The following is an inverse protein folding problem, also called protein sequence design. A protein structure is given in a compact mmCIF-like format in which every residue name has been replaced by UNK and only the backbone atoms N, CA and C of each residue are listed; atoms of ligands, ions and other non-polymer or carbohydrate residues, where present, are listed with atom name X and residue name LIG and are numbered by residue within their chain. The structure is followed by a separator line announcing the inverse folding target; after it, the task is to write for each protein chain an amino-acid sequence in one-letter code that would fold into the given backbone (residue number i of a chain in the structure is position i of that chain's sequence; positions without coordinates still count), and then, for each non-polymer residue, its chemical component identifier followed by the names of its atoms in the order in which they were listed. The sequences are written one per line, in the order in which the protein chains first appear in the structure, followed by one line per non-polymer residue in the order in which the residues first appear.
data_IF_783893176683
#
_entry.id   IF_783893176683
#
_cell.length_a   1.000
_cell.length_b   1.000
_cell.length_c   1.000
_cell.angle_alpha   90.00
_cell.angle_beta   90.00
_cell.angle_gamma   90.00
#
_symmetry.space_group_name_H-M   'P 1'
#
loop_
_entity.id
_entity.type
_entity.pdbx_description
1 polymer ?
#
# COMPACT_ATOMS: atom_id res chain seq x y z
N UNK A 1 -5.67 -16.06 -22.10
CA UNK A 1 -4.63 -15.06 -22.65
C UNK A 1 -4.60 -13.98 -21.83
N UNK A 2 -3.26 -13.69 -21.50
CA UNK A 2 -3.65 -12.20 -19.91
C UNK A 2 -3.54 -10.84 -20.55
N UNK A 3 -4.83 -10.42 -20.16
CA UNK A 3 -5.01 -8.99 -20.87
C UNK A 3 -4.02 -7.81 -19.94
N UNK A 4 -3.25 -7.66 -21.40
CA UNK A 4 -2.53 -6.60 -21.07
C UNK A 4 -2.71 -4.91 -21.15
N UNK A 5 -2.90 -4.21 -20.74
CA UNK A 5 -3.20 -2.69 -20.91
C UNK A 5 -2.11 -1.75 -21.03
N UNK A 6 -2.03 -0.50 -21.61
CA UNK A 6 -1.29 0.08 -21.78
C UNK A 6 -1.74 1.92 -21.16
N UNK A 7 -1.13 1.83 -20.22
CA UNK A 7 -1.43 3.64 -19.21
C UNK A 7 -0.77 4.72 -19.33
N UNK A 8 -1.46 5.50 -19.67
CA UNK A 8 -0.68 7.12 -19.93
C UNK A 8 -0.29 7.41 -18.06
N UNK A 9 0.61 8.35 -18.19
CA UNK A 9 0.91 8.93 -16.82
C UNK A 9 0.16 10.37 -17.05
N UNK A 10 0.04 11.06 -15.62
CA UNK A 10 -0.87 11.88 -15.58
C UNK A 10 0.07 12.80 -13.92
N UNK A 11 0.39 14.07 -14.46
CA UNK A 11 1.06 14.75 -12.90
C UNK A 11 0.34 15.94 -12.66
N UNK A 12 0.73 15.93 -11.43
CA UNK A 12 0.03 17.57 -10.84
C UNK A 12 1.08 17.54 -9.29
N UNK A 13 1.77 19.13 -9.10
CA UNK A 13 1.94 19.40 -8.19
C UNK A 13 3.10 20.37 -8.43
N UNK A 14 4.32 20.77 -7.40
CA UNK A 14 5.24 21.43 -7.26
C UNK A 14 6.39 20.72 -7.78
N UNK A 15 7.23 21.67 -8.37
CA UNK A 15 8.56 21.31 -8.77
C UNK A 15 9.65 22.23 -8.05
N UNK A 16 10.96 22.41 -7.67
CA UNK A 16 11.50 23.47 -7.27
C UNK A 16 11.78 24.72 -8.07
N UNK A 17 12.16 24.57 -9.76
CA UNK A 17 12.19 25.25 -10.74
C UNK A 17 11.22 26.30 -11.55
N UNK A 18 9.43 25.90 -10.59
CA UNK A 18 8.72 26.22 -11.26
C UNK A 18 8.14 27.21 -10.31
N UNK A 19 7.49 28.48 -10.08
CA UNK A 19 6.75 29.35 -9.67
C UNK A 19 5.70 28.82 -8.98
N UNK A 20 4.93 27.88 -10.19
CA UNK A 20 3.43 27.82 -10.39
C UNK A 20 3.31 25.67 -10.39
N UNK A 21 2.11 26.03 -10.10
CA UNK A 21 1.66 24.37 -10.12
C UNK A 21 2.08 23.87 -11.93
N UNK A 22 2.75 22.68 -11.60
CA UNK A 22 3.14 21.71 -13.13
C UNK A 22 1.81 21.04 -13.18
N UNK A 23 1.57 20.57 -14.52
CA UNK A 23 0.43 19.74 -14.26
C UNK A 23 -0.06 18.76 -16.39
N UNK A 24 -0.10 17.78 -16.82
CA UNK A 24 -0.53 17.55 -17.70
C UNK A 24 -2.04 18.15 -17.87
N UNK A 25 -2.22 18.00 -19.76
CA UNK A 25 -2.94 18.51 -19.78
C UNK A 25 -4.35 17.83 -19.80
N UNK A 26 -4.43 16.47 -19.57
CA UNK A 26 -5.28 15.62 -19.51
C UNK A 26 -5.85 15.08 -18.57
N UNK A 27 -6.39 14.22 -17.43
CA UNK A 27 -7.50 13.26 -16.77
C UNK A 27 -7.43 14.53 -15.33
N UNK A 28 -8.13 15.91 -15.69
CA UNK A 28 -8.43 16.81 -14.84
C UNK A 28 -9.48 16.41 -13.75
N UNK A 29 -10.35 15.45 -13.89
CA UNK A 29 -11.00 14.89 -12.92
C UNK A 29 -10.13 14.23 -11.38
N UNK A 30 -9.72 13.33 -12.29
CA UNK A 30 -8.60 12.29 -11.02
C UNK A 30 -7.26 13.50 -10.73
N UNK A 31 -6.93 14.13 -11.94
CA UNK A 31 -5.77 15.69 -11.03
C UNK A 31 -6.50 16.10 -9.97
N UNK A 32 -7.65 16.75 -10.30
CA UNK A 32 -8.48 17.49 -8.91
C UNK A 32 -8.80 16.43 -7.75
N UNK A 33 -9.53 15.27 -8.13
CA UNK A 33 -9.27 14.42 -6.74
C UNK A 33 -7.94 13.92 -6.13
N UNK A 34 -6.81 13.97 -6.24
CA UNK A 34 -5.22 14.12 -5.70
C UNK A 34 -4.95 15.10 -5.30
N UNK A 35 -5.36 16.24 -5.94
CA UNK A 35 -5.38 17.90 -5.47
C UNK A 35 -5.79 17.76 -4.11
N UNK A 36 -7.61 17.47 -3.96
CA UNK A 36 -7.86 17.27 -2.88
C UNK A 36 -7.60 16.14 -1.59
N UNK A 37 -7.04 15.41 -2.59
CA UNK A 37 -6.70 14.08 -1.12
C UNK A 37 -5.27 14.72 -0.12
N UNK A 38 -3.93 15.47 -1.49
CA UNK A 38 -2.88 15.92 -0.56
C UNK A 38 -2.92 16.88 -0.29
N UNK A 39 -3.83 18.02 -0.79
CA UNK A 39 -3.95 19.08 -0.06
C UNK A 39 -5.20 19.08 1.48
N UNK A 40 -5.97 18.03 1.42
CA UNK A 40 -6.33 18.17 2.95
C UNK A 40 -5.42 17.18 3.62
N UNK A 41 -4.99 16.65 3.37
CA UNK A 41 -3.46 15.63 4.14
C UNK A 41 -2.77 17.08 4.68
N UNK A 42 -2.00 17.76 3.68
CA UNK A 42 -1.24 18.90 4.29
C UNK A 42 -2.01 19.86 5.06
N UNK A 43 -3.03 20.09 5.04
CA UNK A 43 -3.74 20.80 5.65
C UNK A 43 -4.20 20.58 6.83
N UNK A 44 -4.51 19.11 7.28
CA UNK A 44 -4.51 18.73 8.42
C UNK A 44 -3.22 18.64 9.41
N UNK A 45 -2.38 18.09 8.23
CA UNK A 45 -0.86 17.78 9.20
C UNK A 45 -0.42 19.42 9.06
N UNK A 46 -0.37 20.19 8.77
CA UNK A 46 -0.28 21.95 9.01
C UNK A 46 -0.74 21.51 10.64
N UNK A 47 -1.73 21.60 11.43
CA UNK A 47 -1.56 21.83 13.07
C UNK A 47 -0.80 20.73 13.27
N UNK A 48 0.23 20.09 13.28
CA UNK A 48 1.70 20.28 13.73
C UNK A 48 2.15 21.23 13.86
N UNK A 49 2.83 21.80 14.73
CA UNK A 49 3.67 22.99 14.72
C UNK A 49 5.08 22.48 14.17
N UNK A 50 5.22 21.29 13.71
CA UNK A 50 6.65 21.13 13.11
C UNK A 50 6.33 20.60 11.67
N UNK A 51 5.31 20.82 11.29
CA UNK A 51 4.76 20.15 9.98
C UNK A 51 5.43 20.17 9.08
N UNK A 52 6.25 21.21 8.72
CA UNK A 52 7.38 21.57 7.76
C UNK A 52 8.58 20.62 7.42
N UNK A 53 8.99 20.12 8.13
CA UNK A 53 10.03 19.64 9.00
C UNK A 53 9.87 17.76 8.78
N UNK A 54 8.17 17.46 9.07
CA UNK A 54 8.00 16.44 8.70
C UNK A 54 7.62 16.24 7.47
N UNK A 55 7.05 17.18 6.83
CA UNK A 55 6.65 17.13 5.69
C UNK A 55 8.12 17.21 4.16
N UNK A 56 9.00 17.43 4.53
CA UNK A 56 10.24 17.61 4.38
C UNK A 56 11.10 16.68 4.39
N UNK A 57 11.13 15.76 5.42
CA UNK A 57 11.95 14.71 5.99
C UNK A 57 10.94 13.39 5.46
N UNK A 58 9.37 13.53 5.08
CA UNK A 58 8.97 12.63 4.50
C UNK A 58 9.33 11.74 3.39
N UNK A 59 9.45 10.31 3.67
CA UNK A 59 9.87 9.53 2.70
C UNK A 59 8.88 9.79 1.52
N UNK A 60 9.13 8.82 0.19
CA UNK A 60 8.51 9.22 -0.95
C UNK A 60 7.19 8.24 -0.44
N UNK A 61 6.15 8.04 -1.26
CA UNK A 61 4.96 7.18 -1.22
C UNK A 61 4.67 7.15 -2.45
N UNK A 62 4.43 5.71 -2.64
CA UNK A 62 3.65 4.67 -4.13
C UNK A 62 2.10 4.67 -3.29
N UNK A 63 0.95 4.86 -3.78
CA UNK A 63 -0.21 4.62 -3.22
C UNK A 63 -0.71 4.14 -4.53
N UNK A 64 -1.98 3.50 -4.57
CA UNK A 64 -2.50 2.98 -5.18
C UNK A 64 -4.09 2.71 -4.21
N UNK A 65 -5.42 3.54 -5.08
CA UNK A 65 -6.97 3.44 -4.55
C UNK A 65 -7.80 2.07 -5.74
N UNK A 66 -8.06 1.18 -4.70
CA UNK A 66 -8.52 0.16 -5.27
C UNK A 66 -10.30 -0.34 -4.68
N UNK A 67 -10.99 -0.24 -5.35
CA UNK A 67 -12.72 -0.39 -4.79
C UNK A 67 -12.52 -2.64 -4.71
N UNK A 68 -12.81 -2.87 -3.81
CA UNK A 68 -13.67 -4.22 -3.69
C UNK A 68 -14.90 -4.82 -4.73
N UNK A 69 -15.48 -3.53 -5.07
CA UNK A 69 -16.01 -3.68 -6.45
C UNK A 69 -16.47 -2.75 -7.80
N UNK A 70 -15.26 -2.04 -7.41
CA UNK A 70 -14.45 -0.93 -8.71
C UNK A 70 -14.14 -1.46 -9.60
N UNK A 71 -14.05 -1.17 -10.74
CA UNK A 71 -13.33 -1.70 -11.87
C UNK A 71 -12.06 -0.80 -11.84
N UNK A 72 -12.37 0.33 -11.30
CA UNK A 72 -11.56 1.70 -11.80
C UNK A 72 -10.18 1.54 -10.90
N UNK A 73 -9.12 1.27 -11.25
CA UNK A 73 -8.06 1.53 -9.93
C UNK A 73 -6.96 2.68 -10.55
N UNK A 74 -6.91 3.28 -9.62
CA UNK A 74 -5.77 4.68 -9.87
C UNK A 74 -4.63 4.17 -9.14
N UNK A 75 -3.59 4.79 -9.10
CA UNK A 75 -2.16 3.95 -9.06
C UNK A 75 -1.44 5.16 -9.09
N UNK A 76 -0.27 5.65 -8.15
CA UNK A 76 0.42 6.40 -8.47
C UNK A 76 1.86 6.91 -7.10
N UNK A 77 2.45 7.71 -7.52
CA UNK A 77 3.18 8.43 -6.54
C UNK A 77 2.81 9.64 -6.08
N UNK A 78 3.57 9.98 -5.10
CA UNK A 78 3.32 11.22 -4.02
C UNK A 78 5.10 11.26 -3.78
N UNK A 79 5.48 12.68 -4.02
CA UNK A 79 6.95 12.89 -3.70
C UNK A 79 6.45 14.14 -3.13
N UNK A 80 7.18 14.39 -1.98
CA UNK A 80 7.70 15.88 -1.15
C UNK A 80 8.19 16.77 -2.05
N UNK A 81 7.33 17.68 -2.07
CA UNK A 81 7.96 19.32 -3.27
C UNK A 81 7.75 20.03 -2.45
N UNK A 82 8.27 20.96 -3.48
CA UNK A 82 7.87 22.89 -3.36
C UNK A 82 8.17 23.67 -4.48
N UNK A 83 7.65 24.80 -4.78
CA UNK A 83 7.91 25.50 -5.54
C UNK A 83 9.14 26.28 -5.53
N UNK A 84 9.14 27.14 -6.36
CA UNK A 84 10.47 28.37 -6.50
C UNK A 84 10.04 29.70 -5.33
N UNK A 85 9.29 29.45 -5.01
CA UNK A 85 8.39 30.27 -3.98
C UNK A 85 8.86 29.76 -2.04
N UNK A 86 9.18 28.31 -2.42
CA UNK A 86 9.48 27.48 -1.04
C UNK A 86 8.06 27.16 -0.42
N UNK A 87 6.62 27.29 -1.22
CA UNK A 87 5.47 26.91 -0.61
C UNK A 87 5.63 25.19 -0.89
N UNK A 88 5.10 24.50 -0.10
CA UNK A 88 5.22 23.04 0.19
C UNK A 88 4.09 22.85 -0.71
N UNK A 89 4.05 21.37 -1.96
CA UNK A 89 3.24 20.12 -1.95
C UNK A 89 3.79 19.51 -3.05
N UNK A 90 3.20 17.98 -2.93
CA UNK A 90 3.68 17.67 -3.30
C UNK A 90 3.75 17.18 -5.02
N UNK A 91 4.67 16.75 -5.55
CA UNK A 91 4.39 16.12 -6.98
C UNK A 91 3.96 14.82 -6.84
N UNK A 92 2.44 15.17 -7.32
CA UNK A 92 1.83 13.77 -7.92
C UNK A 92 1.93 13.10 -8.77
N UNK A 93 2.01 12.01 -9.40
CA UNK A 93 2.08 11.02 -10.43
C UNK A 93 1.07 9.77 -10.35
N UNK A 94 0.65 9.94 -11.52
CA UNK A 94 -0.77 8.79 -11.40
C UNK A 94 -0.47 7.56 -12.68
N UNK A 95 -1.32 6.95 -13.01
CA UNK A 95 -2.00 5.90 -13.98
C UNK A 95 -3.43 5.75 -13.28
N UNK A 96 -4.15 5.65 -14.49
CA UNK A 96 -5.90 4.89 -13.95
C UNK A 96 -5.75 4.07 -14.71
N UNK A 97 -6.33 2.80 -14.63
CA UNK A 97 -6.47 1.21 -15.02
C UNK A 97 -8.04 0.76 -14.72
N UNK A 98 -8.50 -0.03 -15.81
CA UNK A 98 -9.85 -0.35 -15.66
C UNK A 98 -9.31 -2.17 -15.84
N UNK A 99 -9.56 -2.68 -14.41
CA UNK A 99 -9.57 -4.13 -14.53
C UNK A 99 -10.81 -5.22 -14.48
N UNK A 100 -10.78 -6.26 -14.80
CA UNK A 100 -11.90 -7.10 -15.09
C UNK A 100 -12.17 -7.84 -13.79
N UNK A 101 -11.50 -7.99 -13.28
CA UNK A 101 -11.24 -8.55 -11.67
C UNK A 101 -10.74 -7.45 -10.40
N UNK A 102 -11.71 -6.97 -10.10
CA UNK A 102 -11.26 -5.68 -8.93
C UNK A 102 -10.58 -6.41 -7.84
N UNK A 103 -11.42 -7.86 -6.86
CA UNK A 103 -10.96 -8.52 -6.12
C UNK A 103 -9.57 -9.01 -5.86
N UNK A 104 -9.79 -10.14 -7.17
CA UNK A 104 -8.39 -10.47 -7.84
C UNK A 104 -7.16 -9.76 -7.85
N UNK A 105 -7.69 -8.55 -8.48
CA UNK A 105 -6.68 -7.50 -8.91
C UNK A 105 -6.14 -6.63 -7.39
N UNK A 106 -6.48 -6.64 -6.58
CA UNK A 106 -6.30 -6.27 -5.30
C UNK A 106 -5.14 -7.16 -4.53
N UNK A 107 -5.65 -8.78 -4.40
CA UNK A 107 -4.77 -9.60 -3.90
C UNK A 107 -3.12 -9.65 -4.60
N UNK A 108 -3.01 -8.93 -5.96
CA UNK A 108 -1.75 -9.54 -6.75
C UNK A 108 -1.21 -7.60 -7.29
N UNK A 109 -1.68 -6.65 -6.73
CA UNK A 109 -1.50 -5.74 -7.19
C UNK A 109 -0.27 -4.56 -6.63
N UNK A 110 0.75 -5.53 -5.88
CA UNK A 110 1.78 -5.16 -5.03
C UNK A 110 2.82 -5.39 -6.79
N UNK A 111 2.32 -6.84 -7.16
CA UNK A 111 3.44 -7.29 -8.01
C UNK A 111 3.37 -6.64 -9.57
N UNK A 112 1.62 -6.66 -9.96
CA UNK A 112 1.32 -5.72 -10.80
C UNK A 112 1.45 -4.32 -10.95
N UNK A 113 1.75 -3.59 -9.77
CA UNK A 113 2.38 -2.18 -9.95
C UNK A 113 3.75 -1.74 -9.51
N UNK A 114 4.65 -2.81 -9.17
CA UNK A 114 5.52 -2.59 -8.47
C UNK A 114 6.77 -1.61 -9.78
N UNK A 115 6.32 -2.20 -11.13
CA UNK A 115 7.13 -1.66 -12.28
C UNK A 115 6.73 -0.23 -12.07
N UNK A 116 5.21 0.01 -11.84
CA UNK A 116 4.85 1.84 -12.47
C UNK A 116 5.22 2.18 -11.10
N UNK A 117 5.10 1.90 -10.29
CA UNK A 117 5.70 2.42 -8.84
C UNK A 117 7.31 3.14 -9.05
N UNK A 118 7.78 1.92 -9.24
CA UNK A 118 9.76 2.19 -9.29
C UNK A 118 9.97 3.12 -10.72
N UNK A 119 9.25 3.13 -11.52
CA UNK A 119 9.09 4.31 -12.74
C UNK A 119 8.33 5.69 -12.68
N UNK A 120 7.27 6.04 -11.95
CA UNK A 120 7.06 6.68 -11.46
C UNK A 120 7.98 7.50 -10.23
N UNK A 121 8.53 6.82 -9.63
CA UNK A 121 9.44 7.66 -8.52
C UNK A 121 10.65 8.13 -9.36
N UNK A 122 11.26 7.56 -10.03
CA UNK A 122 12.77 7.75 -10.20
C UNK A 122 12.40 9.17 -11.27
N UNK A 123 11.25 8.84 -12.14
CA UNK A 123 10.77 10.23 -12.83
C UNK A 123 10.00 11.15 -12.18
N UNK A 124 9.80 11.54 -11.18
CA UNK A 124 9.29 12.48 -10.16
C UNK A 124 10.12 12.65 -9.65
N UNK A 125 11.49 12.31 -8.85
CA UNK A 125 12.68 12.37 -8.64
C UNK A 125 13.79 13.40 -9.38
N UNK A 126 14.11 12.82 -11.01
CA UNK A 126 14.38 13.40 -11.88
C UNK A 126 13.71 14.70 -11.98
N UNK A 127 12.42 15.12 -12.38
CA UNK A 127 11.60 16.43 -12.33
C UNK A 127 11.47 17.62 -11.22
N UNK A 128 11.69 16.94 -9.72
CA UNK A 128 11.97 18.02 -8.77
C UNK A 128 13.61 17.73 -8.33
N UNK A 129 14.39 17.06 -8.45
CA UNK A 129 16.47 17.51 -8.42
C UNK A 129 16.71 18.15 -9.70
N UNK A 130 16.06 18.69 -11.20
CA UNK A 130 16.07 18.86 -12.13
C UNK A 130 16.38 20.66 -11.68
N UNK A 131 17.77 21.67 -12.24
CA UNK A 131 17.67 22.88 -12.08
C UNK A 131 16.11 23.55 -12.81
N UNK A 132 16.00 23.03 -14.40
CA UNK A 132 14.78 22.56 -15.16
C UNK A 132 14.29 21.94 -15.08
N UNK A 133 13.05 21.87 -14.67
CA UNK A 133 11.71 20.74 -15.00
C UNK A 133 11.36 20.53 -16.05
N UNK A 134 11.71 21.46 -17.29
CA UNK A 134 10.44 21.06 -18.04
C UNK A 134 10.64 19.80 -19.31
N UNK A 135 12.03 19.36 -19.43
CA UNK A 135 12.25 18.39 -19.75
C UNK A 135 11.93 16.91 -19.09
N UNK A 136 12.50 17.11 -17.64
CA UNK A 136 11.97 15.63 -17.36
C UNK A 136 10.03 15.84 -16.99
N UNK A 137 10.01 16.68 -16.82
CA UNK A 137 8.25 16.57 -16.91
C UNK A 137 7.40 16.51 -17.97
N UNK A 138 8.10 16.95 -18.98
CA UNK A 138 7.69 16.63 -20.56
C UNK A 138 7.88 14.91 -20.70
N UNK A 139 8.76 14.24 -20.28
CA UNK A 139 9.09 12.80 -19.94
C UNK A 139 8.55 11.80 -19.26
N UNK A 140 7.82 12.52 -18.26
CA UNK A 140 6.85 12.24 -17.37
C UNK A 140 5.83 12.02 -18.14
N UNK A 141 4.88 13.28 -18.93
CA UNK A 141 3.69 13.29 -19.49
C UNK A 141 3.90 12.08 -20.75
N UNK A 142 5.20 12.12 -20.89
CA UNK A 142 4.73 11.04 -22.25
C UNK A 142 5.06 9.54 -22.17
N UNK A 143 5.36 9.30 -20.68
CA UNK A 143 5.53 7.67 -20.46
C UNK A 143 4.40 7.05 -20.37
N UNK A 144 4.61 5.68 -20.92
CA UNK A 144 2.89 4.70 -20.86
C UNK A 144 3.75 3.52 -20.01
N UNK A 145 3.15 3.02 -18.97
CA UNK A 145 3.05 1.79 -18.63
C UNK A 145 2.24 0.84 -19.21
N UNK A 146 3.20 -0.56 -19.43
CA UNK A 146 2.20 -1.69 -20.06
C UNK A 146 2.66 -2.79 -18.79
N UNK A 147 1.31 -2.94 -18.09
CA UNK A 147 0.79 -4.23 -17.47
C UNK A 147 0.01 -5.28 -17.33
N UNK A 148 -0.28 -6.26 -17.21
CA UNK A 148 -1.70 -7.14 -16.68
C UNK A 148 -2.29 -6.52 -16.03
N UNK A 149 -3.70 -6.42 -16.13
CA UNK A 149 -4.67 -6.37 -15.42
C UNK A 149 -5.34 -7.90 -14.73
N UNK A 150 -4.74 -8.46 -15.28
CA UNK A 150 -5.22 -10.03 -15.14
C UNK A 150 -4.74 -10.25 -14.34
N UNK A 151 -5.39 -10.88 -12.61
CA UNK A 151 -4.52 -11.27 -11.38
C UNK A 151 -4.04 -12.94 -12.08
N UNK A 152 -4.39 -13.76 -13.29
CA UNK A 152 -3.83 -15.04 -13.35
C UNK A 152 -2.43 -14.63 -13.78
N UNK A 153 -1.99 -13.50 -14.51
CA UNK A 153 -0.58 -12.91 -14.96
C UNK A 153 0.61 -13.77 -13.74
N UNK A 154 0.07 -13.01 -12.69
CA UNK A 154 0.52 -13.66 -11.49
C UNK A 154 0.56 -14.64 -10.67
N UNK A 155 -0.32 -15.04 -10.84
CA UNK A 155 -0.09 -16.61 -10.04
C UNK A 155 0.47 -17.35 -10.19
N UNK A 156 1.00 -17.99 -11.24
CA UNK A 156 2.17 -18.93 -10.96
C UNK A 156 3.18 -18.43 -10.18
N UNK A 157 3.99 -17.36 -10.26
CA UNK A 157 4.91 -16.33 -9.39
C UNK A 157 4.66 -16.08 -7.95
N UNK A 158 3.49 -15.96 -7.69
CA UNK A 158 3.10 -16.01 -6.27
C UNK A 158 2.78 -17.41 -5.78
N UNK A 159 2.61 -18.42 -6.14
CA UNK A 159 2.39 -19.91 -6.07
C UNK A 159 3.57 -20.18 -5.60
N UNK A 160 4.52 -20.28 -6.35
CA UNK A 160 5.65 -20.52 -6.62
C UNK A 160 6.49 -19.92 -5.08
N UNK A 161 6.48 -18.63 -4.88
CA UNK A 161 6.53 -17.95 -3.28
C UNK A 161 6.21 -18.69 -2.17
N UNK A 162 4.56 -18.30 -2.49
CA UNK A 162 3.63 -19.22 -1.35
C UNK A 162 4.53 -20.51 -1.25
N UNK A 163 4.85 -21.48 -2.08
CA UNK A 163 5.07 -22.84 -1.99
C UNK A 163 6.61 -23.02 -1.39
N UNK A 164 7.46 -22.19 -1.96
CA UNK A 164 9.00 -21.71 -1.47
C UNK A 164 9.10 -21.60 -0.40
N UNK A 165 8.72 -20.46 0.12
CA UNK A 165 8.82 -19.80 1.12
C UNK A 165 7.90 -20.16 2.54
N UNK A 166 8.59 -20.16 4.04
CA UNK A 166 8.30 -20.70 4.90
C UNK A 166 8.00 -19.78 5.91
N UNK A 167 7.30 -19.54 7.08
CA UNK A 167 6.96 -18.82 8.31
C UNK A 167 8.41 -18.21 8.67
N UNK A 168 9.48 -18.96 8.54
CA UNK A 168 10.42 -18.81 9.70
C UNK A 168 11.65 -18.20 8.42
N UNK A 169 11.46 -18.52 7.01
CA UNK A 169 11.87 -17.05 5.90
C UNK A 169 11.20 -16.52 6.00
N UNK A 170 10.09 -15.76 5.60
CA UNK A 170 9.95 -14.78 5.83
C UNK A 170 10.01 -13.91 7.22
N UNK A 171 9.74 -14.71 8.04
CA UNK A 171 10.54 -13.88 9.74
C UNK A 171 11.69 -13.12 9.48
N UNK A 172 12.53 -13.82 8.76
CA UNK A 172 13.45 -13.57 9.15
C UNK A 172 13.99 -11.99 8.07
N UNK A 173 13.31 -12.64 6.73
CA UNK A 173 13.50 -11.70 5.41
C UNK A 173 13.31 -10.52 5.92
N UNK A 174 12.13 -9.93 7.29
CA UNK A 174 11.32 -8.91 7.75
C UNK A 174 12.33 -8.67 8.65
N UNK A 175 12.66 -9.48 9.77
CA UNK A 175 13.45 -8.88 10.75
C UNK A 175 15.27 -8.28 9.67
N UNK A 176 15.30 -9.12 9.18
CA UNK A 176 16.68 -8.23 8.33
C UNK A 176 16.35 -6.59 7.55
N UNK A 177 15.11 -6.59 7.80
CA UNK A 177 14.64 -5.23 6.75
C UNK A 177 14.58 -4.45 8.07
N UNK A 178 14.87 -4.42 9.18
CA UNK A 178 14.52 -3.24 10.47
C UNK A 178 13.03 -3.82 11.36
N UNK A 179 12.45 -5.09 10.72
CA UNK A 179 11.20 -5.75 11.59
C UNK A 179 11.59 -6.28 12.99
N UNK A 180 12.57 -6.24 13.46
CA UNK A 180 13.05 -7.14 14.63
C UNK A 180 11.80 -7.76 15.70
N UNK A 181 10.62 -7.03 15.99
CA UNK A 181 9.55 -7.52 16.93
C UNK A 181 8.64 -8.40 16.01
N UNK A 182 9.02 -8.68 14.76
CA UNK A 182 8.21 -9.52 13.63
C UNK A 182 8.03 -11.03 14.22
N UNK A 183 6.85 -11.48 14.52
CA UNK A 183 6.50 -12.98 14.87
C UNK A 183 4.91 -13.01 14.63
N UNK A 184 5.25 -14.01 13.21
CA UNK A 184 4.42 -14.49 12.72
C UNK A 184 3.10 -15.10 13.55
N UNK A 185 3.49 -15.66 14.11
CA UNK A 185 2.48 -16.40 15.27
C UNK A 185 1.28 -15.94 16.04
N UNK A 186 2.18 -14.83 15.98
CA UNK A 186 1.21 -13.46 16.70
C UNK A 186 0.47 -12.79 15.52
N UNK A 187 1.36 -12.34 14.46
CA UNK A 187 1.12 -11.18 13.48
C UNK A 187 -0.09 -11.77 12.97
N UNK A 188 -0.41 -13.17 12.30
CA UNK A 188 -1.43 -14.07 11.58
C UNK A 188 -2.80 -13.94 12.29
N UNK A 189 -2.66 -14.35 13.25
CA UNK A 189 -4.15 -14.10 14.47
C UNK A 189 -4.85 -12.45 14.86
N UNK A 190 -3.64 -11.91 15.01
CA UNK A 190 -3.79 -10.86 14.88
C UNK A 190 -4.37 -9.89 13.88
N UNK A 191 -3.98 -10.17 12.21
CA UNK A 191 -4.59 -9.55 11.52
C UNK A 191 -5.62 -10.16 11.12
N UNK A 192 -6.05 -11.42 11.13
CA UNK A 192 -7.50 -11.91 11.18
C UNK A 192 -8.12 -11.13 11.96
N UNK A 193 -8.07 -11.09 13.38
CA UNK A 193 -9.05 -10.33 14.36
C UNK A 193 -9.67 -8.97 13.86
N UNK A 194 -8.20 -8.05 13.49
CA UNK A 194 -8.58 -6.91 12.98
C UNK A 194 -9.56 -6.69 12.34
N UNK A 195 -9.30 -7.88 10.87
CA UNK A 195 -10.40 -7.73 10.07
C UNK A 195 -11.54 -8.40 10.24
N UNK A 196 -11.86 -8.81 11.19
CA UNK A 196 -13.10 -9.55 11.31
C UNK A 196 -14.39 -8.32 11.36
N UNK A 197 -14.09 -7.31 11.82
CA UNK A 197 -15.13 -5.80 11.21
C UNK A 197 -15.38 -6.00 10.38
N UNK A 198 -14.55 -6.46 9.01
CA UNK A 198 -14.32 -6.43 7.35
C UNK A 198 -15.24 -7.28 7.36
N UNK A 199 -15.63 -8.60 7.41
CA UNK A 199 -16.21 -9.42 7.53
C UNK A 199 -18.11 -9.13 7.25
N UNK A 200 -18.45 -8.15 8.53
CA UNK A 200 -19.82 -8.10 8.86
C UNK A 200 -20.37 -7.25 7.95
N UNK A 201 -19.80 -6.57 6.60
CA UNK A 201 -20.74 -5.64 5.30
C UNK A 201 -20.64 -4.60 5.48
N UNK A 202 -21.61 -3.94 4.60
CA UNK A 202 -21.38 -2.17 4.26
C UNK A 202 -22.04 -1.87 5.79
N UNK A 203 -21.67 -0.88 6.56
CA UNK A 203 -22.01 -0.26 7.79
C UNK A 203 -20.85 0.23 8.94
N UNK A 204 -20.08 -0.68 8.93
CA UNK A 204 -18.71 -0.21 10.10
C UNK A 204 -17.95 0.27 8.81
N UNK A 205 -17.96 1.57 10.37
CA UNK A 205 -16.86 2.76 9.65
C UNK A 205 -15.77 2.23 10.77
N UNK A 206 -14.67 2.11 9.75
CA UNK A 206 -13.09 1.68 9.72
C UNK A 206 -12.32 3.08 9.62
N UNK A 207 -12.13 3.65 10.96
CA UNK A 207 -11.55 5.14 11.07
C UNK A 207 -9.87 4.94 11.33
N UNK A 208 -9.55 3.64 10.91
CA UNK A 208 -8.19 3.07 11.17
C UNK A 208 -7.68 2.15 10.20
N UNK A 209 -6.13 2.14 9.96
CA UNK A 209 -5.61 1.91 8.88
C UNK A 209 -4.47 0.77 9.23
N UNK A 210 -4.35 -0.39 8.52
CA UNK A 210 -3.80 -1.98 9.60
C UNK A 210 -2.14 -1.06 8.52
N UNK A 211 -1.06 -1.34 9.11
CA UNK A 211 0.62 -1.18 8.92
C UNK A 211 1.07 -2.24 8.70
N UNK A 212 1.70 -2.90 7.72
CA UNK A 212 2.02 -4.70 7.22
C UNK A 212 3.97 -3.99 6.96
N UNK A 213 4.78 -4.72 7.63
CA UNK A 213 5.76 -4.52 7.59
C UNK A 213 6.17 -5.10 6.09
N UNK A 214 7.10 -4.90 5.39
CA UNK A 214 7.65 -5.49 4.25
C UNK A 214 9.09 -5.30 4.08
N UNK A 215 9.95 -6.35 3.33
CA UNK A 215 11.16 -6.53 3.20
C UNK A 215 11.72 -5.49 2.42
N UNK A 216 13.21 -4.75 2.63
CA UNK A 216 13.95 -4.07 1.60
C UNK A 216 14.00 -4.36 0.50
N UNK A 217 14.39 -6.18 0.23
CA UNK A 217 14.94 -5.94 -0.83
C UNK A 217 13.70 -6.53 -1.79
N UNK A 218 13.79 -5.74 -2.72
CA UNK A 218 13.28 -4.96 -4.39
C UNK A 218 12.56 -6.41 -4.81
N UNK A 219 12.91 -7.77 -4.46
CA UNK A 219 12.64 -8.54 -5.45
C UNK A 219 11.46 -9.26 -4.63
N UNK A 220 11.69 -9.26 -3.08
CA UNK A 220 10.73 -9.82 -2.17
C UNK A 220 9.64 -8.97 -1.97
N UNK A 221 9.79 -7.35 -1.52
CA UNK A 221 8.52 -6.47 -1.48
C UNK A 221 7.20 -6.64 -2.29
N UNK A 222 7.52 -7.21 -3.82
CA UNK A 222 5.72 -7.07 -3.99
C UNK A 222 5.32 -8.64 -3.56
N UNK A 223 6.14 -9.59 -3.28
CA UNK A 223 5.61 -10.62 -3.23
C UNK A 223 5.11 -11.10 -1.87
N UNK A 224 5.64 -10.30 -1.29
CA UNK A 224 5.14 -9.97 0.46
C UNK A 224 4.23 -8.83 0.77
N UNK A 225 4.08 -8.15 -0.46
CA UNK A 225 2.87 -7.32 -0.40
C UNK A 225 1.93 -7.47 -0.81
N UNK A 226 2.05 -9.04 -1.87
CA UNK A 226 0.84 -9.54 -2.49
C UNK A 226 0.42 -10.57 -1.48
N UNK A 227 0.92 -11.03 -0.23
CA UNK A 227 0.81 -12.02 0.19
C UNK A 227 -0.16 -11.55 1.75
N UNK A 228 0.21 -10.06 1.82
CA UNK A 228 -0.76 -9.19 2.92
C UNK A 228 -2.13 -8.82 1.92
N UNK A 229 -2.09 -8.37 0.97
CA UNK A 229 -3.09 -8.21 0.43
C UNK A 229 -4.07 -9.12 0.00
N UNK A 230 -3.67 -10.11 -0.40
CA UNK A 230 -3.98 -11.67 -0.40
C UNK A 230 -4.86 -11.71 0.83
N UNK A 231 -4.47 -11.99 2.23
CA UNK A 231 -5.16 -12.45 3.34
C UNK A 231 -6.15 -11.16 3.21
N UNK A 232 -5.60 -9.95 2.97
CA UNK A 232 -7.29 -8.62 3.20
C UNK A 232 -8.37 -8.60 2.15
N UNK A 233 -7.88 -8.55 0.91
CA UNK A 233 -8.72 -9.14 -0.30
C UNK A 233 -9.69 -9.94 0.14
N UNK A 234 -9.38 -10.81 0.49
CA UNK A 234 -10.35 -12.11 1.43
C UNK A 234 -11.34 -11.99 2.16
N UNK A 235 -11.12 -10.67 3.11
CA UNK A 235 -12.22 -10.13 3.90
C UNK A 235 -13.01 -8.73 3.32
N UNK A 236 -12.43 -8.51 2.54
CA UNK A 236 -13.51 -7.16 1.65
C UNK A 236 -13.78 -7.99 0.43
N UNK A 237 -13.72 -9.35 0.29
CA UNK A 237 -14.99 -9.52 -0.68
C UNK A 237 -16.27 -9.83 -0.73
N UNK A 238 -16.68 -9.81 1.25
CA UNK A 238 -18.31 -9.79 1.55
C UNK A 238 -18.78 -8.45 1.27
N UNK A 239 -17.91 -7.15 1.29
CA UNK A 239 -18.03 -5.84 1.51
C UNK A 239 -18.08 -5.17 0.18
N UNK A 240 -18.84 -3.90 -0.15
CA UNK A 240 -18.24 -2.51 -0.80
C UNK A 240 -17.23 -2.06 -0.11
N UNK A 241 -15.75 -2.02 -0.49
CA UNK A 241 -14.47 -1.16 0.19
C UNK A 241 -13.79 -0.71 -0.65
N UNK A 242 -13.29 0.30 -0.77
CA UNK A 242 -12.36 1.30 -0.98
C UNK A 242 -10.90 0.99 -0.79
N UNK A 243 -9.76 0.22 -1.13
CA UNK A 243 -8.68 0.19 -0.44
C UNK A 243 -8.09 1.19 -1.06
N UNK A 244 -7.30 1.99 0.53
CA UNK A 244 -5.75 2.85 -0.13
C UNK A 244 -4.86 2.28 0.25
N UNK A 245 -3.72 1.50 -0.77
CA UNK A 245 -2.40 1.10 -0.40
C UNK A 245 -1.63 1.87 -0.67
N UNK A 246 -0.59 1.90 0.07
CA UNK A 246 0.33 2.96 0.13
C UNK A 246 1.34 2.88 0.92
N UNK A 247 2.77 2.79 0.14
CA UNK A 247 3.97 2.05 0.30
C UNK A 247 5.16 3.48 0.90
N UNK A 248 5.53 3.32 2.03
CA UNK A 248 6.95 4.13 2.25
C UNK A 248 8.22 3.19 1.68
N UNK A 249 8.46 4.39 0.90
CA UNK A 249 9.99 4.16 0.35
C UNK A 249 10.85 4.60 1.31
N UNK A 250 11.23 3.97 2.52
CA UNK A 250 12.31 3.71 3.34
C UNK A 250 12.85 2.60 4.07
N UNK A 251 14.11 3.23 4.59
CA UNK A 251 14.80 1.47 5.42
C UNK A 251 14.02 0.66 5.93
N UNK A 252 13.12 0.79 6.50
CA UNK A 252 12.27 -0.32 7.05
C UNK A 252 11.08 -0.69 6.21
N UNK A 253 10.72 -0.47 5.21
CA UNK A 253 9.12 0.00 4.20
C UNK A 253 7.85 -0.60 4.73
N UNK A 254 6.96 -0.22 4.57
CA UNK A 254 5.50 -0.60 5.35
C UNK A 254 4.83 -0.68 4.34
N UNK A 255 3.79 -1.11 3.95
CA UNK A 255 2.52 -1.02 3.53
C UNK A 255 1.16 -0.85 4.56
N UNK A 256 1.22 0.46 4.31
CA UNK A 256 -0.31 0.99 4.91
C UNK A 256 -1.59 0.84 4.28
N UNK A 257 -2.97 -0.11 4.78
CA UNK A 257 -3.82 -0.29 4.10
C UNK A 257 -5.38 0.23 4.47
N UNK A 258 -5.52 1.42 3.95
CA UNK A 258 -6.79 1.99 4.64
C UNK A 258 -8.30 1.88 3.80
N UNK A 259 -9.46 1.58 4.32
CA UNK A 259 -10.74 1.00 3.76
C UNK A 259 -11.36 1.84 3.36
N UNK A 260 -11.40 3.30 3.68
CA UNK A 260 -12.40 4.51 2.70
C UNK A 260 -11.72 4.99 1.92
N UNK A 261 -10.90 4.72 0.87
CA UNK A 261 -10.46 5.33 -0.44
C UNK A 261 -9.16 6.38 -0.35
N UNK A 262 -9.31 7.61 -0.69
CA UNK A 262 -8.22 8.59 -0.93
C UNK A 262 -8.65 9.50 0.32
N UNK A 263 -8.39 8.67 1.50
CA UNK A 263 -8.88 9.46 2.62
C UNK A 263 -7.68 9.60 3.02
N UNK A 264 -7.52 11.17 3.56
CA UNK A 264 -6.84 12.49 4.08
C UNK A 264 -6.10 11.74 5.44
N UNK A 265 -6.62 11.29 6.39
CA UNK A 265 -5.97 10.80 7.34
C UNK A 265 -5.31 9.81 7.12
N UNK A 266 -5.32 8.77 6.82
CA UNK A 266 -4.13 8.06 6.45
C UNK A 266 -2.95 8.37 5.32
N UNK A 267 -3.44 8.89 4.28
CA UNK A 267 -2.09 9.87 3.69
C UNK A 267 -1.46 10.91 5.12
N UNK A 268 -2.27 11.07 6.17
CA UNK A 268 -1.88 12.35 7.08
C UNK A 268 -0.81 11.43 8.16
N UNK A 269 -1.27 10.35 8.57
CA UNK A 269 -0.61 9.58 9.20
C UNK A 269 0.29 8.61 8.36
N UNK A 270 0.78 8.90 7.06
CA UNK A 270 1.99 8.42 6.75
C UNK A 270 3.20 9.82 6.77
N UNK A 271 3.01 10.31 7.08
CA UNK A 271 3.51 11.84 6.91
C UNK A 271 4.18 12.05 8.44
N UNK A 272 3.15 11.76 9.13
CA UNK A 272 3.14 12.44 10.68
C UNK A 272 3.13 11.59 12.09
N UNK A 273 4.10 10.95 12.65
CA UNK A 273 4.06 9.80 13.40
C UNK A 273 3.56 10.15 14.53
N UNK A 274 2.87 10.96 14.84
CA UNK A 274 1.74 11.06 15.73
C UNK A 274 0.58 10.70 15.50
N UNK A 275 -0.14 11.09 14.17
CA UNK A 275 -0.86 10.67 13.74
C UNK A 275 -1.08 9.31 13.35
N UNK A 276 0.05 9.01 13.05
CA UNK A 276 0.45 6.85 12.87
C UNK A 276 0.03 6.11 13.91
N UNK A 277 0.48 6.89 15.01
CA UNK A 277 0.12 6.12 16.57
C UNK A 277 -1.60 5.97 16.64
N UNK A 278 -2.22 7.31 16.16
CA UNK A 278 -3.10 7.63 16.15
C UNK A 278 -4.04 6.77 15.29
N UNK A 279 -4.24 6.44 14.31
CA UNK A 279 -4.95 6.08 13.23
C UNK A 279 -4.19 4.64 12.49
N UNK A 280 -3.17 4.27 12.61
CA UNK A 280 -2.64 3.15 12.08
C UNK A 280 -2.45 2.05 13.06
N UNK A 281 -2.94 0.75 13.19
CA UNK A 281 -2.69 -0.19 13.83
C UNK A 281 -0.90 -1.10 12.57
N UNK A 282 -0.60 -1.23 13.98
CA UNK A 282 1.23 -2.02 12.99
C UNK A 282 0.50 -3.52 13.64
N UNK A 283 0.34 -4.21 12.79
CA UNK A 283 0.13 -5.73 12.99
C UNK A 283 0.79 -6.55 13.70
N UNK A 284 1.95 -6.14 13.19
CA UNK A 284 3.57 -6.22 14.20
C UNK A 284 3.33 -6.28 15.55
N UNK A 285 2.76 -5.46 16.41
CA UNK A 285 2.51 -5.45 17.66
C UNK A 285 1.12 -5.95 18.24
N UNK A 286 1.39 -7.22 18.39
CA UNK A 286 0.56 -8.31 18.38
C UNK A 286 0.88 -9.18 19.77
N UNK A 287 1.55 -8.87 20.72
CA UNK A 287 1.66 -9.21 22.16
C UNK A 287 0.17 -9.48 22.65
N UNK A 288 -0.95 -8.29 22.25
CA UNK A 288 -2.23 -8.85 22.98
C UNK A 288 -2.93 -9.88 22.70
N UNK A 289 -2.13 -10.55 21.72
CA UNK A 289 -3.05 -12.28 21.17
C UNK A 289 -2.99 -13.07 21.65
N UNK A 290 -2.35 -13.12 22.81
CA UNK A 290 -1.51 -14.28 23.22
C UNK A 290 -2.63 -14.32 24.63
N UNK A 291 -3.25 -13.30 25.03
CA UNK A 291 -4.14 -13.70 25.76
C UNK A 291 -5.81 -13.85 25.26
N UNK A 292 -5.94 -14.36 23.99
CA UNK A 292 -7.04 -14.17 23.07
C UNK A 292 -6.30 -15.93 22.71
N UNK A 293 -5.61 -16.27 22.52
CA UNK A 293 -5.37 -17.87 22.58
C UNK A 293 -6.06 -18.70 22.84
N UNK A 294 -6.06 -18.88 24.74
CA UNK A 294 -6.07 -19.65 25.16
C UNK A 294 -8.15 -19.76 25.19
N UNK A 295 -8.36 -18.71 24.82
CA UNK A 295 -10.00 -18.72 24.64
C UNK A 295 -10.83 -19.12 23.53
N UNK A 296 -9.72 -19.25 22.48
CA UNK A 296 -10.06 -19.64 21.02
C UNK A 296 -9.60 -20.85 20.70
N UNK A 297 -10.32 -21.74 20.61
CA UNK A 297 -9.55 -23.36 19.38
C UNK A 297 -9.36 -22.96 18.67
N UNK A 298 -9.89 -22.52 17.23
CA UNK A 298 -9.44 -22.35 16.18
C UNK A 298 -8.01 -21.47 16.15
N UNK A 299 -8.52 -19.94 17.06
CA UNK A 299 -7.02 -18.84 17.08
C UNK A 299 -5.69 -19.95 17.18
N UNK A 300 -5.97 -20.88 19.05
CA UNK A 300 -4.83 -21.78 19.27
C UNK A 300 -4.06 -22.75 18.23
N UNK A 301 -4.84 -23.41 17.71
CA UNK A 301 -4.65 -23.98 16.45
C UNK A 301 -4.15 -23.18 15.35
N UNK A 302 -4.67 -22.42 14.81
CA UNK A 302 -3.60 -21.51 13.88
C UNK A 302 -2.50 -21.01 14.15
N UNK A 303 -2.22 -20.44 15.90
CA UNK A 303 -1.05 -19.94 16.24
C UNK A 303 0.06 -21.11 16.82
N UNK A 304 -0.63 -22.49 17.20
CA UNK A 304 0.47 -23.71 17.13
C UNK A 304 1.05 -24.05 16.05
N UNK A 305 -0.08 -23.81 14.54
CA UNK A 305 0.74 -24.33 13.22
C UNK A 305 1.69 -23.55 12.59
N UNK A 306 1.33 -22.22 12.88
CA UNK A 306 2.52 -21.12 12.40
C UNK A 306 3.99 -20.96 13.60
N UNK A 307 3.35 -21.53 14.22
CA UNK A 307 4.69 -21.26 15.24
C UNK A 307 5.69 -22.46 14.82
N UNK A 308 5.49 -23.05 13.57
CA UNK A 308 6.85 -24.34 13.01
C UNK A 308 7.11 -23.55 11.85
N UNK A 309 8.40 -22.89 12.05
CA UNK A 309 9.18 -22.27 11.53
C UNK A 309 9.63 -22.95 9.46
N UNK A 310 8.74 -24.26 9.90
CA UNK A 310 9.38 -25.22 8.67
C UNK A 310 7.86 -25.09 7.56
N UNK A 311 7.08 -24.64 8.23
CA UNK A 311 5.76 -24.52 7.29
C UNK A 311 5.66 -23.75 6.51
N UNK A 312 5.25 -23.87 5.19
CA UNK A 312 5.01 -23.09 4.11
C UNK A 312 4.14 -21.63 4.36
N UNK A 313 4.44 -21.07 3.61
CA UNK A 313 3.27 -19.75 3.80
C UNK A 313 2.03 -20.27 2.93
N UNK A 314 1.83 -21.04 1.91
CA UNK A 314 0.66 -21.72 1.13
C UNK A 314 -0.26 -22.41 2.11
N UNK A 315 0.44 -23.44 3.24
CA UNK A 315 -0.13 -24.00 4.27
C UNK A 315 -0.49 -23.45 5.02
N UNK A 316 0.20 -22.28 5.87
CA UNK A 316 -0.06 -21.15 6.78
C UNK A 316 -1.68 -20.64 6.31
N UNK A 317 -1.55 -19.91 5.56
CA UNK A 317 -2.90 -19.21 4.37
C UNK A 317 -4.02 -20.03 4.17
N UNK A 318 -3.61 -21.59 4.16
CA UNK A 318 -5.11 -22.49 3.97
C UNK A 318 -5.59 -22.48 5.98
N UNK A 319 -4.86 -22.65 6.71
CA UNK A 319 -5.35 -22.57 8.12
C UNK A 319 -5.82 -21.69 8.67
N UNK A 320 -4.95 -20.47 8.01
CA UNK A 320 -5.81 -19.46 8.34
C UNK A 320 -7.27 -18.90 7.91
N UNK A 321 -7.32 -19.43 6.34
CA UNK A 321 -8.69 -19.37 5.80
C UNK A 321 -9.59 -20.10 6.97
N UNK A 322 -9.44 -21.43 7.59
CA UNK A 322 -10.44 -21.91 8.04
C UNK A 322 -10.92 -21.64 9.20
N UNK A 323 -9.79 -20.97 9.82
CA UNK A 323 -9.89 -20.28 10.90
C UNK A 323 -10.86 -19.10 11.16
N UNK A 324 -10.60 -18.08 10.10
CA UNK A 324 -11.35 -17.06 9.64
C UNK A 324 -12.54 -16.98 8.95
N UNK A 325 -12.38 -17.39 7.87
CA UNK A 325 -13.26 -17.64 6.87
C UNK A 325 -13.95 -18.63 6.62
N UNK A 326 -13.98 -19.71 7.23
CA UNK A 326 -14.83 -21.50 6.89
C UNK A 326 -14.32 -21.55 5.56
N UNK A 327 -13.26 -21.58 5.14
CA UNK A 327 -12.95 -21.86 3.68
C UNK A 327 -11.34 -23.14 3.48
#
# INVERSE_FOLDING_TARGET
MTQTVSAAVSYFGKVPSRGDFVRTADNHQLMGLLDRWAGSSIELLSQNPDWKRLYDQAPDVHYAFMGSRSRLVVCGHFLPSRDASQRRFPLLSAIRLEVGSPLGFIGRSPMALSRVWNGLSRQARSAVDADEAAAALQELAESRYDLSIDPTAYAAPFADFMDLQTIGSLERLLRDSGHADVVLRRTLPALGLLLQPVLTGSGVTIDKGLELPLPRDPLYRPLVGAFWLDIVAAFVARGDFELAVLVRDEDAPRMIVGFNGADQQILRAVLDPQAAAEHLIRVDDAEWVDDHLPGDYALNKLASYVDRHDLSLKAARAIFGETFLGA
#
